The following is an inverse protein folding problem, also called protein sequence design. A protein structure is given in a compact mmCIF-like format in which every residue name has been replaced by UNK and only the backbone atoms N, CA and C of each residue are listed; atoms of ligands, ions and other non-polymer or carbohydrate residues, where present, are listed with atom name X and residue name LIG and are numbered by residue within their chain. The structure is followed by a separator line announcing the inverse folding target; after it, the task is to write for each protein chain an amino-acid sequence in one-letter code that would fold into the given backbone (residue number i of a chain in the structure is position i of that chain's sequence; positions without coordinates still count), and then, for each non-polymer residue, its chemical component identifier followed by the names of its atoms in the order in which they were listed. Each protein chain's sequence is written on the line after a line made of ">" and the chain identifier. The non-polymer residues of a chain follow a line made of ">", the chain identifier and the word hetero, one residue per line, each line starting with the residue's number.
data_IF_985278986504
#
_entry.id   IF_985278986504
#
_cell.length_a   1.000
_cell.length_b   1.000
_cell.length_c   1.000
_cell.angle_alpha   90.00
_cell.angle_beta   90.00
_cell.angle_gamma   90.00
#
_symmetry.space_group_name_H-M   'P 1'
#
loop_
_entity.id
_entity.type
_entity.pdbx_description
1 polymer ?
#
# COMPACT_ATOMS: atom_id res chain seq x y z
N UNK A 1 2.21 13.33 24.40
CA UNK A 1 1.53 12.55 23.04
C UNK A 1 0.88 11.49 22.95
N UNK A 2 0.01 11.15 22.67
CA UNK A 2 -0.86 9.83 22.38
C UNK A 2 0.22 9.13 21.66
N UNK A 3 0.60 8.10 22.59
CA UNK A 3 1.65 6.69 21.48
C UNK A 3 0.93 6.29 21.22
N UNK A 4 0.13 5.97 20.16
CA UNK A 4 -0.35 4.76 19.43
C UNK A 4 0.07 3.98 19.64
N UNK A 5 -0.45 2.93 20.56
CA UNK A 5 0.18 1.89 21.66
C UNK A 5 0.45 0.67 20.22
N UNK A 6 2.10 0.05 21.14
CA UNK A 6 2.59 -0.98 19.83
C UNK A 6 1.81 -1.92 19.31
N UNK A 7 0.37 -2.18 20.11
CA UNK A 7 -0.89 -3.35 19.05
C UNK A 7 -1.23 -2.32 18.27
N UNK A 8 -1.59 -1.79 17.88
CA UNK A 8 -1.92 -0.60 16.60
C UNK A 8 -1.33 -0.72 15.30
N UNK A 9 0.02 -0.99 15.55
CA UNK A 9 1.12 -1.12 14.07
C UNK A 9 0.56 -2.65 13.37
N UNK A 10 -0.42 -3.01 12.86
CA UNK A 10 -0.85 -4.18 12.54
C UNK A 10 -0.20 -4.04 10.96
N UNK A 11 0.67 -3.12 10.81
CA UNK A 11 1.70 -3.20 9.15
C UNK A 11 3.08 -3.80 9.48
N UNK A 12 3.43 -3.24 10.92
CA UNK A 12 4.65 -4.05 11.03
C UNK A 12 5.32 -5.35 10.91
N UNK A 13 3.86 -6.60 11.52
CA UNK A 13 4.31 -7.91 11.54
C UNK A 13 4.70 -8.16 10.10
N UNK A 14 3.40 -7.81 9.45
CA UNK A 14 3.13 -8.21 7.71
C UNK A 14 4.26 -7.69 7.02
N UNK A 15 5.29 -6.58 7.54
CA UNK A 15 5.89 -6.26 6.73
C UNK A 15 7.66 -7.12 6.79
N UNK A 16 7.60 -7.92 7.99
CA UNK A 16 8.64 -8.53 8.46
C UNK A 16 8.33 -9.89 7.78
N UNK A 17 7.20 -10.12 7.63
CA UNK A 17 7.16 -11.41 6.86
C UNK A 17 7.35 -11.00 5.46
N UNK A 18 7.04 -9.90 4.93
CA UNK A 18 7.53 -9.45 3.44
C UNK A 18 8.81 -9.45 3.38
N UNK A 19 9.89 -9.02 4.54
CA UNK A 19 10.77 -9.09 4.26
C UNK A 19 11.24 -10.21 4.46
N UNK A 20 11.20 -11.13 5.33
CA UNK A 20 11.77 -12.87 5.26
C UNK A 20 11.52 -13.67 3.66
N UNK A 21 10.44 -13.14 3.15
CA UNK A 21 10.08 -14.15 1.75
C UNK A 21 10.85 -13.66 0.90
N UNK A 22 10.81 -12.23 0.63
CA UNK A 22 11.71 -11.25 -0.30
C UNK A 22 13.17 -11.69 0.35
N UNK A 23 14.13 -11.76 1.05
CA UNK A 23 15.64 -11.99 1.28
C UNK A 23 15.56 -13.68 1.32
N UNK A 24 14.68 -14.25 1.24
CA UNK A 24 14.67 -15.60 0.98
C UNK A 24 14.76 -15.92 -0.32
N UNK A 25 14.19 -15.52 -1.26
CA UNK A 25 13.92 -15.53 -2.98
C UNK A 25 15.40 -14.84 -3.20
N UNK A 26 15.63 -13.44 -2.86
CA UNK A 26 17.27 -12.89 -3.46
C UNK A 26 18.27 -14.26 -3.16
N UNK A 27 17.95 -14.30 -1.57
CA UNK A 27 19.15 -15.30 -1.36
C UNK A 27 19.27 -16.74 -2.34
N UNK A 28 18.26 -17.38 -2.56
CA UNK A 28 17.94 -18.50 -3.71
C UNK A 28 18.52 -18.25 -4.80
N UNK A 29 17.53 -17.08 -5.50
CA UNK A 29 18.41 -17.02 -6.61
C UNK A 29 19.93 -16.21 -6.91
N UNK A 30 20.32 -15.80 -6.26
CA UNK A 30 21.83 -15.76 -5.93
C UNK A 30 22.58 -16.96 -5.84
N UNK A 31 22.07 -17.65 -5.40
CA UNK A 31 22.70 -18.94 -4.96
C UNK A 31 24.15 -19.13 -4.64
N UNK A 32 25.29 -19.94 -4.00
CA UNK A 32 26.79 -20.42 -3.86
C UNK A 32 27.20 -19.56 -4.62
N UNK A 33 27.98 -17.83 -4.43
CA UNK A 33 28.77 -17.31 -5.10
C UNK A 33 30.47 -17.47 -4.69
N UNK A 34 31.13 -17.91 -5.43
CA UNK A 34 32.73 -17.72 -5.00
C UNK A 34 33.06 -16.27 -5.38
N UNK A 35 33.53 -15.85 -4.02
CA UNK A 35 33.86 -14.59 -3.46
C UNK A 35 35.19 -14.38 -4.62
N UNK A 36 35.96 -14.08 -5.65
CA UNK A 36 37.11 -13.72 -6.34
C UNK A 36 37.75 -12.26 -5.80
N UNK A 37 38.64 -12.26 -6.27
CA UNK A 37 39.28 -10.41 -6.07
C UNK A 37 38.69 -9.86 -7.02
N UNK A 38 37.94 -10.04 -8.55
CA UNK A 38 37.26 -9.02 -9.05
C UNK A 38 35.29 -9.11 -8.96
N UNK A 39 34.93 -9.47 -7.83
CA UNK A 39 33.72 -9.64 -7.50
C UNK A 39 33.24 -7.90 -7.62
N UNK A 40 32.28 -7.56 -8.43
CA UNK A 40 31.61 -6.83 -7.99
C UNK A 40 30.77 -6.95 -6.69
N UNK A 41 30.54 -5.18 -5.90
CA UNK A 41 29.96 -5.37 -4.90
C UNK A 41 28.27 -6.15 -4.82
N UNK A 42 28.09 -6.86 -4.09
CA UNK A 42 27.22 -7.88 -4.00
C UNK A 42 25.96 -6.62 -3.65
N UNK A 43 26.56 -5.88 -3.22
CA UNK A 43 25.27 -4.59 -3.14
C UNK A 43 24.78 -4.01 -4.41
N UNK A 44 25.58 -4.22 -5.32
CA UNK A 44 25.22 -3.54 -6.75
C UNK A 44 24.68 -4.52 -7.10
N UNK A 45 24.01 -5.57 -6.98
CA UNK A 45 23.22 -6.93 -7.83
C UNK A 45 21.96 -6.12 -7.97
N UNK A 46 21.44 -6.16 -9.19
CA UNK A 46 19.96 -5.55 -9.24
C UNK A 46 18.59 -6.44 -8.64
N UNK A 47 19.19 -7.48 -8.28
CA UNK A 47 17.90 -8.18 -7.71
C UNK A 47 17.63 -7.69 -5.53
N UNK A 48 19.31 -7.46 -5.66
CA UNK A 48 18.98 -6.65 -4.31
C UNK A 48 18.71 -5.42 -3.89
N UNK A 49 19.09 -4.52 -4.74
CA UNK A 49 18.61 -3.09 -4.92
C UNK A 49 17.19 -3.54 -5.16
N UNK A 50 16.45 -4.29 -6.36
CA UNK A 50 14.77 -3.91 -6.39
C UNK A 50 14.34 -4.77 -4.73
N UNK A 51 15.12 -5.49 -4.21
CA UNK A 51 14.41 -5.96 -3.14
C UNK A 51 14.09 -4.83 -1.59
N UNK A 52 15.68 -4.08 -1.81
CA UNK A 52 15.54 -2.99 -1.04
C UNK A 52 14.29 -1.79 -1.10
N UNK A 53 14.81 -1.77 -2.66
CA UNK A 53 13.52 -0.79 -2.90
C UNK A 53 12.06 -0.95 -2.47
N UNK A 54 11.70 -2.13 -2.76
CA UNK A 54 10.55 -2.85 -2.44
C UNK A 54 10.00 -2.76 -0.78
N UNK A 55 10.86 -3.10 -0.27
CA UNK A 55 10.84 -3.48 1.13
C UNK A 55 11.17 -1.67 1.68
N UNK A 56 12.21 -0.81 1.27
CA UNK A 56 11.83 0.33 1.74
C UNK A 56 10.19 1.54 1.56
N UNK A 57 9.18 0.88 0.35
CA UNK A 57 8.11 1.40 0.03
C UNK A 57 7.44 0.81 0.86
N UNK A 58 7.65 -0.94 1.37
CA UNK A 58 6.62 -1.45 2.42
C UNK A 58 6.52 -0.80 3.45
N UNK A 59 7.87 -0.19 4.29
CA UNK A 59 8.16 0.68 5.43
C UNK A 59 7.46 1.87 5.56
N UNK A 60 7.90 2.85 4.04
CA UNK A 60 7.61 3.84 3.77
C UNK A 60 5.78 3.62 3.91
N UNK A 61 4.85 2.52 2.86
CA UNK A 61 3.09 2.62 3.35
C UNK A 61 3.29 2.86 4.98
N UNK A 62 3.53 1.73 5.98
CA UNK A 62 3.54 2.10 6.98
C UNK A 62 3.41 2.88 8.28
N UNK A 63 4.65 3.89 7.66
CA UNK A 63 4.69 5.19 8.10
C UNK A 63 3.69 6.22 7.78
N UNK A 64 3.45 5.89 6.86
CA UNK A 64 2.38 7.14 6.42
C UNK A 64 0.89 6.47 7.07
N UNK A 65 0.95 5.09 7.23
CA UNK A 65 -0.39 5.13 7.89
C UNK A 65 -0.62 5.21 9.33
N UNK A 66 0.86 5.53 10.28
CA UNK A 66 0.96 5.81 11.63
C UNK A 66 0.83 7.35 11.40
N UNK A 67 1.63 8.11 10.19
CA UNK A 67 1.42 9.53 10.26
C UNK A 67 -0.37 10.00 10.36
N UNK A 68 -0.90 9.52 9.19
CA UNK A 68 -2.36 9.83 8.50
C UNK A 68 -3.31 9.30 10.08
N UNK A 69 -2.81 8.11 10.98
CA UNK A 69 -3.81 7.96 12.59
C UNK A 69 -3.66 9.18 13.19
N UNK A 70 -2.38 9.43 13.23
CA UNK A 70 -1.67 10.68 14.00
C UNK A 70 -2.39 11.77 13.52
N UNK A 71 -2.67 12.44 12.75
CA UNK A 71 -2.73 13.37 12.40
C UNK A 71 -4.43 13.28 12.24
N UNK A 72 -5.16 12.70 12.25
CA UNK A 72 -6.19 12.11 12.04
C UNK A 72 -6.75 12.58 13.67
N UNK A 73 -6.10 11.44 14.93
CA UNK A 73 -7.19 11.80 16.14
C UNK A 73 -6.29 13.33 16.81
N UNK A 74 -5.27 13.85 16.28
CA UNK A 74 -4.55 15.46 16.76
C UNK A 74 -5.85 16.25 16.71
N UNK A 75 -6.40 16.00 14.95
CA UNK A 75 -7.12 16.71 14.58
C UNK A 75 -9.20 16.54 15.63
N UNK A 76 -8.97 15.61 15.55
CA UNK A 76 -10.38 15.39 16.53
C UNK A 76 -10.66 15.65 17.43
N UNK A 77 -9.11 15.77 18.62
CA UNK A 77 -8.97 16.08 19.59
C UNK A 77 -8.90 18.02 19.58
N UNK A 78 -8.46 18.31 18.41
CA UNK A 78 -8.59 20.12 18.18
C UNK A 78 -9.73 19.91 18.24
N UNK A 79 -10.47 19.55 16.85
CA UNK A 79 -12.11 20.28 16.91
C UNK A 79 -13.12 20.06 18.13
N UNK A 80 -12.59 19.06 18.97
CA UNK A 80 -13.50 19.34 20.79
C UNK A 80 -13.56 20.77 21.34
N UNK A 81 -11.93 21.48 20.66
CA UNK A 81 -11.70 22.83 21.84
C UNK A 81 -12.32 23.60 20.56
N UNK A 82 -12.54 23.82 19.21
CA UNK A 82 -13.12 24.62 18.59
C UNK A 82 -14.79 25.07 18.64
N UNK A 83 -14.71 25.91 19.31
CA UNK A 83 -16.10 26.41 18.98
C UNK A 83 -16.21 27.42 18.66
N UNK A 84 -15.36 28.12 17.59
CA UNK A 84 -15.36 29.40 17.56
C UNK A 84 -15.56 29.74 15.59
N UNK A 85 -16.22 31.28 15.70
CA UNK A 85 -16.27 31.38 14.20
C UNK A 85 -15.01 31.32 13.24
N UNK A 86 -15.00 30.15 12.14
CA UNK A 86 -13.72 29.81 11.70
C UNK A 86 -12.98 28.70 11.48
N UNK A 87 -14.26 27.44 12.23
CA UNK A 87 -14.22 26.28 12.20
C UNK A 87 -14.06 25.92 10.69
N UNK A 88 -14.64 25.91 9.87
CA UNK A 88 -15.03 25.54 8.61
C UNK A 88 -13.47 25.60 7.57
N UNK A 89 -12.68 26.71 7.61
CA UNK A 89 -11.61 27.13 7.28
C UNK A 89 -10.40 26.20 7.49
N UNK A 90 -10.71 25.54 9.04
CA UNK A 90 -9.39 24.42 9.53
C UNK A 90 -9.68 23.19 9.14
N UNK A 91 -11.49 22.84 8.90
CA UNK A 91 -11.51 21.65 8.62
C UNK A 91 -11.34 21.31 7.24
N UNK A 92 -10.95 22.53 6.12
CA UNK A 92 -10.72 22.06 4.98
C UNK A 92 -8.96 21.97 4.86
N UNK A 93 -8.29 22.32 6.22
CA UNK A 93 -6.91 22.55 6.02
C UNK A 93 -6.78 20.87 6.26
N UNK A 94 -7.47 20.08 7.69
CA UNK A 94 -7.38 19.32 7.92
C UNK A 94 -7.75 18.14 7.03
N UNK A 95 -8.94 18.15 5.82
CA UNK A 95 -9.18 17.38 4.87
C UNK A 95 -8.11 17.69 3.74
N UNK A 96 -7.36 18.41 3.51
CA UNK A 96 -6.28 18.38 2.31
C UNK A 96 -5.05 17.79 3.14
N UNK A 97 -4.46 17.60 4.21
CA UNK A 97 -3.47 17.05 4.81
C UNK A 97 -3.93 15.51 4.78
N UNK A 98 -4.99 14.59 5.50
CA UNK A 98 -5.12 13.75 5.24
C UNK A 98 -5.55 13.09 4.17
N UNK A 99 -6.13 13.69 3.18
CA UNK A 99 -6.19 13.17 1.90
C UNK A 99 -4.88 13.46 0.76
N UNK A 100 -3.72 14.12 1.64
CA UNK A 100 -2.25 14.18 1.11
C UNK A 100 -1.85 12.46 1.19
N UNK A 101 -2.17 12.50 2.76
CA UNK A 101 -1.49 11.09 3.30
C UNK A 101 -1.73 10.08 2.84
N UNK A 102 -3.66 10.00 2.52
CA UNK A 102 -4.22 8.61 1.72
C UNK A 102 -3.34 8.30 0.72
N UNK A 103 -3.02 10.07 -0.01
CA UNK A 103 -2.77 9.76 -1.55
C UNK A 103 -1.23 9.03 -1.42
N UNK A 104 -0.27 9.47 -0.43
CA UNK A 104 0.76 9.08 -0.57
C UNK A 104 0.48 7.22 -0.33
N UNK A 105 0.39 7.22 0.92
CA UNK A 105 -0.42 5.42 0.85
C UNK A 105 -0.34 4.43 -0.22
N UNK A 106 -1.32 4.98 -1.17
CA UNK A 106 -1.88 4.20 -2.42
C UNK A 106 -0.64 4.49 -3.48
N UNK A 107 0.17 5.59 -3.34
CA UNK A 107 1.48 5.89 -4.39
C UNK A 107 2.17 4.36 -4.13
N UNK A 108 2.92 4.90 -3.07
CA UNK A 108 3.60 3.63 -1.98
C UNK A 108 3.56 2.41 -2.57
N UNK A 109 1.90 2.03 -2.11
CA UNK A 109 1.39 0.90 -1.99
C UNK A 109 1.83 -0.03 -3.69
N UNK A 110 1.24 1.11 -4.73
CA UNK A 110 1.38 0.92 -6.28
C UNK A 110 3.16 0.57 -6.42
N UNK A 111 3.73 1.67 -5.86
CA UNK A 111 5.54 1.72 -6.04
C UNK A 111 5.79 0.21 -6.00
N UNK A 112 5.33 0.06 -4.52
CA UNK A 112 6.22 -1.48 -4.21
C UNK A 112 5.87 -2.92 -4.85
N UNK A 113 4.45 -2.61 -5.26
CA UNK A 113 3.95 -3.66 -6.56
C UNK A 113 4.44 -3.41 -7.46
N UNK A 114 5.45 -2.30 -8.42
CA UNK A 114 6.13 -2.39 -9.03
C UNK A 114 7.12 -2.92 -9.19
N UNK A 115 7.87 -2.69 -7.88
CA UNK A 115 9.42 -2.96 -7.58
C UNK A 115 8.84 -4.80 -7.46
N UNK A 116 8.12 -5.40 -7.31
CA UNK A 116 7.90 -6.41 -6.82
C UNK A 116 8.25 -7.41 -8.31
N UNK A 117 6.95 -6.25 -9.36
CA UNK A 117 6.97 -6.88 -10.73
C UNK A 117 8.38 -6.94 -11.48
N UNK A 118 9.19 -5.71 -11.04
CA UNK A 118 10.81 -5.62 -11.46
C UNK A 118 11.48 -6.88 -10.84
N UNK A 119 11.30 -7.00 -9.62
CA UNK A 119 12.04 -8.23 -8.98
C UNK A 119 11.73 -9.34 -9.34
N UNK A 120 10.35 -9.73 -10.01
CA UNK A 120 9.85 -11.19 -10.89
C UNK A 120 10.83 -11.13 -12.29
N UNK A 121 10.93 -10.08 -12.86
CA UNK A 121 11.16 -9.65 -14.06
C UNK A 121 12.84 -9.83 -14.12
N UNK A 122 13.15 -9.87 -13.10
CA UNK A 122 14.80 -9.67 -13.16
C UNK A 122 15.34 -11.22 -12.53
N UNK A 123 14.56 -11.96 -11.74
CA UNK A 123 14.92 -13.34 -11.23
C UNK A 123 14.82 -14.22 -12.39
N UNK A 124 13.73 -14.05 -13.01
CA UNK A 124 12.79 -14.95 -13.88
C UNK A 124 12.77 -15.28 -15.20
N UNK A 125 13.33 -13.48 -15.17
CA UNK A 125 13.30 -13.25 -17.32
C UNK A 125 15.12 -12.43 -17.05
N UNK A 126 15.80 -12.56 -16.27
CA UNK A 126 17.24 -12.33 -16.48
C UNK A 126 17.44 -10.62 -16.24
N UNK A 127 18.40 -10.06 -15.94
CA UNK A 127 18.82 -8.83 -14.97
C UNK A 127 18.43 -7.89 -16.78
N UNK A 128 18.35 -8.18 -17.94
CA UNK A 128 17.80 -7.21 -19.00
C UNK A 128 15.98 -6.51 -18.89
N UNK A 129 15.40 -8.01 -17.92
CA UNK A 129 13.89 -7.28 -17.73
C UNK A 129 13.40 -7.05 -16.13
N UNK A 130 14.59 -6.07 -15.60
CA UNK A 130 14.22 -5.82 -14.65
C UNK A 130 13.26 -4.60 -14.69
N UNK A 131 12.94 -4.00 -15.75
CA UNK A 131 12.26 -2.85 -16.14
C UNK A 131 10.97 -3.06 -16.02
N UNK A 132 10.28 -4.69 -15.94
CA UNK A 132 8.95 -5.35 -15.94
C UNK A 132 8.70 -4.34 -14.82
N UNK A 133 8.14 -3.36 -14.55
CA UNK A 133 7.20 -3.10 -13.44
C UNK A 133 5.57 -3.89 -13.84
N UNK A 134 4.80 -3.56 -12.71
CA UNK A 134 3.70 -4.76 -12.19
C UNK A 134 2.53 -5.36 -13.15
N UNK A 135 2.30 -3.93 -14.71
CA UNK A 135 1.90 -4.61 -15.32
C UNK A 135 2.55 -5.05 -16.77
N UNK A 136 3.57 -4.80 -16.75
CA UNK A 136 4.92 -5.11 -17.64
C UNK A 136 5.11 -6.76 -17.74
N UNK A 137 5.42 -7.53 -16.15
CA UNK A 137 5.14 -8.54 -15.58
C UNK A 137 3.66 -9.46 -15.90
N UNK A 138 2.36 -8.75 -15.90
CA UNK A 138 1.13 -9.43 -15.91
C UNK A 138 1.03 -9.15 -17.61
N UNK A 139 1.39 -8.44 -18.21
CA UNK A 139 1.57 -8.98 -19.53
C UNK A 139 2.45 -9.72 -20.28
N UNK A 140 3.60 -10.27 -20.01
CA UNK A 140 4.91 -11.25 -20.00
C UNK A 140 3.75 -12.70 -19.74
N UNK A 141 3.02 -12.30 -18.25
CA UNK A 141 2.36 -13.59 -18.09
C UNK A 141 1.51 -13.65 -18.51
N UNK A 142 0.71 -13.48 -19.41
CA UNK A 142 -0.58 -14.02 -20.27
C UNK A 142 -0.11 -14.09 -21.53
N UNK A 143 0.64 -14.11 -22.32
CA UNK A 143 1.53 -14.63 -23.18
C UNK A 143 2.12 -16.00 -23.03
N UNK A 144 1.55 -16.63 -23.84
CA UNK A 144 1.84 -18.52 -23.74
C UNK A 144 2.83 -18.76 -24.12
N UNK A 145 3.34 -17.63 -25.30
CA UNK A 145 5.02 -18.19 -25.71
C UNK A 145 6.02 -17.79 -24.71
N UNK A 146 5.61 -16.87 -23.31
CA UNK A 146 6.65 -16.55 -22.77
C UNK A 146 6.95 -17.05 -21.57
N UNK A 147 7.95 -17.66 -21.42
CA UNK A 147 8.42 -18.78 -19.73
C UNK A 147 8.14 -18.25 -19.16
N UNK A 148 7.28 -16.78 -19.06
CA UNK A 148 6.75 -16.52 -17.51
C UNK A 148 5.66 -17.03 -17.24
N UNK A 149 4.97 -17.09 -18.00
CA UNK A 149 3.51 -17.68 -18.49
C UNK A 149 3.11 -19.36 -17.07
N UNK A 150 4.41 -19.62 -17.30
CA UNK A 150 3.91 -20.82 -16.33
C UNK A 150 4.60 -21.16 -14.91
N UNK A 151 5.19 -19.98 -14.72
CA UNK A 151 5.56 -19.70 -13.34
C UNK A 151 4.47 -19.37 -12.35
N UNK A 152 4.83 -19.46 -10.98
CA UNK A 152 3.77 -19.60 -10.26
C UNK A 152 3.56 -18.36 -9.42
N UNK A 153 4.51 -17.52 -9.31
CA UNK A 153 4.83 -16.40 -8.98
C UNK A 153 3.99 -15.31 -10.18
N UNK A 154 3.96 -15.93 -11.14
CA UNK A 154 3.42 -14.61 -12.46
C UNK A 154 1.87 -15.34 -12.90
N UNK A 155 1.41 -16.42 -11.92
CA UNK A 155 0.01 -16.67 -11.70
C UNK A 155 -0.88 -16.43 -10.69
N UNK A 156 -0.14 -16.21 -9.69
CA UNK A 156 0.13 -15.34 -8.52
C UNK A 156 -0.53 -13.71 -9.21
N UNK A 157 0.34 -13.18 -9.81
CA UNK A 157 0.59 -12.02 -9.81
C UNK A 157 -1.01 -11.59 -10.93
N UNK A 158 -1.06 -12.36 -11.78
CA UNK A 158 -2.38 -12.55 -12.54
C UNK A 158 -3.41 -12.78 -12.19
N UNK A 159 -3.64 -13.21 -10.81
CA UNK A 159 -4.79 -13.49 -10.25
C UNK A 159 -5.11 -12.23 -9.32
N UNK A 160 -4.19 -11.74 -8.52
CA UNK A 160 -4.30 -10.10 -7.67
C UNK A 160 -4.54 -9.04 -8.86
N UNK A 161 -4.15 -8.94 -9.70
CA UNK A 161 -4.78 -8.59 -10.93
C UNK A 161 -5.91 -8.03 -11.55
N UNK A 162 -6.24 -9.14 -11.68
CA UNK A 162 -7.70 -9.23 -11.70
C UNK A 162 -8.48 -9.22 -11.00
N UNK A 163 -8.50 -9.50 -9.76
CA UNK A 163 -8.84 -9.32 -8.32
C UNK A 163 -9.34 -8.13 -7.98
N UNK A 164 -7.91 -7.24 -8.20
CA UNK A 164 -7.79 -5.91 -7.45
C UNK A 164 -6.89 -4.98 -7.68
N UNK A 165 -5.53 -5.56 -8.01
CA UNK A 165 -4.45 -4.82 -8.47
C UNK A 165 -4.78 -3.78 -9.57
N UNK A 166 -5.44 -4.52 -10.51
CA UNK A 166 -5.91 -3.15 -11.52
C UNK A 166 -6.79 -2.02 -11.54
N UNK A 167 -7.27 -2.54 -10.29
CA UNK A 167 -8.97 -1.46 -10.30
C UNK A 167 -8.25 -0.56 -8.86
N UNK A 168 -7.03 -0.99 -8.11
CA UNK A 168 -5.79 0.07 -7.66
C UNK A 168 -5.62 1.15 -8.51
N UNK A 169 -4.75 0.53 -9.57
CA UNK A 169 -3.98 1.43 -11.07
C UNK A 169 -4.92 2.32 -11.15
N UNK A 170 -6.36 1.84 -11.91
CA UNK A 170 -7.44 2.70 -12.13
C UNK A 170 -7.65 4.21 -11.14
N UNK A 171 -7.56 3.43 -9.52
CA UNK A 171 -8.08 4.62 -8.37
C UNK A 171 -7.07 5.72 -8.65
N UNK A 172 -5.91 5.47 -8.91
CA UNK A 172 -4.54 6.06 -8.81
C UNK A 172 -4.52 6.98 -9.86
N UNK A 173 -5.14 6.34 -11.21
CA UNK A 173 -5.36 7.41 -12.36
C UNK A 173 -6.23 8.24 -12.39
N UNK A 174 -7.42 8.05 -11.76
CA UNK A 174 -8.27 9.23 -11.33
C UNK A 174 -7.92 9.88 -9.74
N UNK A 175 -7.00 9.59 -9.29
CA UNK A 175 -6.83 11.01 -8.50
C UNK A 175 -5.51 11.61 -9.32
N UNK A 176 -4.62 11.37 -9.71
CA UNK A 176 -4.23 12.22 -10.58
C UNK A 176 -5.07 13.08 -11.64
N UNK A 177 -6.01 12.48 -12.79
CA UNK A 177 -6.56 13.37 -13.85
C UNK A 177 -7.66 13.79 -13.13
N UNK A 178 -8.14 13.59 -12.50
CA UNK A 178 -9.47 14.41 -11.44
C UNK A 178 -9.01 15.49 -10.65
N UNK A 179 -9.64 16.69 -10.67
CA UNK A 179 -9.22 18.20 -9.89
C UNK A 179 -9.66 17.34 -8.59
N UNK A 180 -8.63 17.19 -7.53
CA UNK A 180 -8.35 16.74 -6.32
C UNK A 180 -10.37 16.56 -5.94
N UNK A 181 -10.66 15.14 -5.96
CA UNK A 181 -11.76 15.30 -5.08
C UNK A 181 -11.45 15.05 -4.10
N UNK A 182 -10.98 16.15 -3.41
CA UNK A 182 -11.03 15.40 -1.57
C UNK A 182 -12.27 14.64 -1.48
N UNK A 183 -11.68 13.26 -0.80
CA UNK A 183 -12.96 12.51 -0.09
C UNK A 183 -14.07 13.73 0.95
N UNK A 184 -15.04 13.19 1.05
CA UNK A 184 -15.96 14.21 1.93
C UNK A 184 -16.12 14.38 3.39
N UNK A 185 -15.96 15.33 4.01
CA UNK A 185 -15.80 15.58 5.07
C UNK A 185 -16.80 16.29 6.32
N UNK A 186 -16.92 15.93 7.33
CA UNK A 186 -17.65 16.38 8.30
C UNK A 186 -17.83 16.08 9.98
N UNK A 187 -18.48 17.47 10.37
CA UNK A 187 -18.41 17.10 12.03
C UNK A 187 -19.56 17.27 12.30
N UNK A 188 -20.00 15.88 13.24
CA UNK A 188 -21.04 15.73 13.85
C UNK A 188 -20.98 15.98 15.52
N UNK A 189 -22.14 16.95 15.60
CA UNK A 189 -21.90 17.04 17.21
C UNK A 189 -23.29 16.40 17.75
N UNK A 190 -22.68 15.46 18.80
CA UNK A 190 -23.67 14.52 19.62
C UNK A 190 -24.37 15.23 20.74
N UNK A 191 -24.98 15.41 21.56
CA UNK A 191 -25.54 15.90 22.71
C UNK A 191 -25.69 14.45 23.08
N UNK A 192 -25.03 13.68 23.94
CA UNK A 192 -25.72 13.06 24.91
C UNK A 192 -26.07 13.19 25.89
N UNK A 193 -27.87 12.89 26.68
CA UNK A 193 -28.17 13.30 28.05
C UNK A 193 -27.42 13.40 28.67
N UNK A 194 -27.14 14.60 29.72
CA UNK A 194 -26.24 14.49 31.07
C UNK A 194 -24.52 14.25 30.91
N UNK A 195 -24.10 14.41 29.28
CA UNK A 195 -22.67 14.81 29.29
C UNK A 195 -21.86 16.05 28.38
N UNK A 196 -21.08 16.05 28.55
CA UNK A 196 -20.24 17.24 28.03
C UNK A 196 -20.70 17.15 26.05
N UNK A 197 -20.38 18.05 25.27
CA UNK A 197 -20.87 18.07 23.78
C UNK A 197 -19.52 17.33 23.50
N UNK A 198 -20.24 16.29 22.96
CA UNK A 198 -19.08 15.42 21.48
C UNK A 198 -19.34 15.86 20.23
N UNK A 199 -18.17 15.94 19.79
CA UNK A 199 -17.37 16.26 18.51
C UNK A 199 -17.05 15.53 17.90
N UNK A 200 -17.34 14.56 16.75
CA UNK A 200 -16.75 13.88 16.03
C UNK A 200 -16.23 14.25 14.69
N UNK A 201 -15.07 13.84 14.53
CA UNK A 201 -14.64 14.01 12.55
C UNK A 201 -15.18 12.79 12.17
N UNK A 202 -15.66 13.02 10.61
CA UNK A 202 -15.30 12.19 9.84
C UNK A 202 -14.72 12.58 8.72
N UNK A 203 -13.76 11.97 7.77
CA UNK A 203 -13.47 12.28 6.73
C UNK A 203 -13.63 10.77 6.06
N UNK A 204 -14.11 10.94 5.00
CA UNK A 204 -14.56 9.99 3.93
C UNK A 204 -13.47 9.85 2.86
N UNK A 205 -13.15 8.40 2.25
CA UNK A 205 -12.75 8.34 0.92
C UNK A 205 -13.65 9.16 -0.08
N UNK A 206 -12.74 8.97 -1.48
CA UNK A 206 -13.50 9.39 -2.41
C UNK A 206 -14.59 8.48 -2.44
N UNK A 207 -15.80 8.85 -3.29
CA UNK A 207 -16.69 7.61 -3.48
C UNK A 207 -16.08 6.86 -5.16
N UNK A 208 -15.82 7.16 -5.43
CA UNK A 208 -14.95 6.92 -6.70
C UNK A 208 -13.97 5.54 -6.54
N UNK A 209 -12.63 6.15 -5.83
CA UNK A 209 -11.86 4.60 -4.93
C UNK A 209 -12.87 4.18 -4.37
N UNK A 210 -13.62 4.19 -3.52
CA UNK A 210 -14.29 3.48 -2.55
C UNK A 210 -15.51 2.44 -4.02
N UNK A 211 -15.80 2.71 -4.89
CA UNK A 211 -16.64 1.87 -5.60
C UNK A 211 -15.23 0.90 -7.11
N UNK A 212 -14.55 1.95 -7.22
CA UNK A 212 -13.58 0.98 -7.78
C UNK A 212 -13.05 -0.33 -7.05
N UNK A 213 -12.55 0.37 -5.44
CA UNK A 213 -11.82 -1.07 -4.25
C UNK A 213 -13.16 -1.65 -3.79
N UNK A 214 -14.04 -2.42 -4.72
CA UNK A 214 -14.57 -3.13 -3.96
C UNK A 214 -14.38 -3.92 -2.33
N UNK A 215 -13.03 -3.82 -2.65
CA UNK A 215 -12.86 -4.98 -1.03
C UNK A 215 -12.92 -3.66 0.32
N UNK A 216 -12.61 -2.88 0.16
CA UNK A 216 -13.32 -1.84 1.22
C UNK A 216 -14.35 -2.43 1.80
N UNK A 217 -14.24 -2.35 2.94
CA UNK A 217 -15.52 -2.45 3.82
C UNK A 217 -15.95 -1.22 3.88
N UNK A 218 -17.05 -1.32 3.67
CA UNK A 218 -18.50 0.15 4.09
C UNK A 218 -18.67 -0.60 5.09
N UNK A 219 -19.51 0.70 6.07
CA UNK A 219 -20.24 0.78 6.92
C UNK A 219 -21.84 0.41 6.39
N UNK A 220 -22.83 -0.31 7.46
CA UNK A 220 -23.76 -1.06 7.18
C UNK A 220 -24.67 0.28 7.53
N UNK A 221 -24.39 1.72 7.78
CA UNK A 221 -25.20 2.33 8.38
C UNK A 221 -24.83 3.75 7.37
N UNK A 222 -23.42 3.28 6.68
CA UNK A 222 -23.25 4.85 6.01
C UNK A 222 -23.50 4.72 4.56
N UNK A 223 -24.35 4.19 3.71
CA UNK A 223 -24.68 4.12 2.31
C UNK A 223 -23.54 4.02 1.80
N UNK A 224 -22.51 3.22 2.08
CA UNK A 224 -21.20 2.53 1.51
C UNK A 224 -20.22 3.61 1.27
N UNK A 225 -20.00 4.34 2.52
CA UNK A 225 -19.05 5.35 2.56
C UNK A 225 -18.04 4.63 3.42
N UNK A 226 -16.74 5.15 3.10
CA UNK A 226 -15.39 4.59 4.11
C UNK A 226 -14.70 5.58 4.80
N UNK A 227 -14.30 5.44 5.97
CA UNK A 227 -13.68 6.36 6.06
C UNK A 227 -12.15 6.21 5.87
N UNK A 228 -11.86 7.31 5.44
CA UNK A 228 -10.34 7.36 4.97
C UNK A 228 -9.13 6.75 5.45
N UNK A 229 -8.55 7.28 7.19
CA UNK A 229 -8.59 6.44 7.73
C UNK A 229 -8.02 4.72 7.42
N UNK A 230 -9.55 4.36 7.70
CA UNK A 230 -9.51 2.61 7.35
C UNK A 230 -9.48 2.61 6.39
N UNK A 231 -9.78 2.95 5.32
CA UNK A 231 -9.70 2.75 3.46
C UNK A 231 -8.18 2.62 3.20
N UNK A 232 -7.26 3.25 3.70
CA UNK A 232 -5.74 4.22 3.52
C UNK A 232 -5.41 2.81 4.17
N UNK A 233 -5.66 2.00 5.59
CA UNK A 233 -4.92 1.05 6.24
C UNK A 233 -5.08 -0.03 5.35
N UNK A 234 -6.60 -0.97 4.46
CA UNK A 234 -6.68 -1.36 4.17
C UNK A 234 -6.51 -1.75 3.26
N UNK A 235 -5.95 -0.78 2.09
CA UNK A 235 -5.45 -0.63 1.23
C UNK A 235 -4.02 -1.08 0.94
N UNK A 236 -3.02 -0.37 2.16
CA UNK A 236 -1.71 -0.90 2.41
C UNK A 236 -1.55 -2.23 3.09
N UNK A 237 -2.45 -2.78 4.13
CA UNK A 237 -2.21 -4.04 4.76
C UNK A 237 -2.66 -4.99 3.33
N UNK A 238 -3.33 -4.95 2.38
CA UNK A 238 -3.71 -5.41 1.28
C UNK A 238 -2.41 -5.56 0.41
N UNK A 239 -2.01 -4.56 -0.02
CA UNK A 239 -0.37 -4.28 -1.09
C UNK A 239 0.70 -4.86 -0.29
N UNK A 240 0.97 -4.82 0.82
CA UNK A 240 1.89 -5.68 1.45
C UNK A 240 1.61 -7.05 1.32
N UNK A 241 0.44 -7.50 2.17
CA UNK A 241 -0.01 -9.35 1.49
C UNK A 241 0.08 -9.56 0.51
N UNK A 242 -0.16 -8.64 -0.97
CA UNK A 242 0.08 -8.89 -2.19
C UNK A 242 0.87 -9.03 -2.37
N UNK A 243 2.48 -8.25 -1.74
CA UNK A 243 3.62 -8.42 -2.22
C UNK A 243 3.99 -9.74 -1.61
N UNK A 244 3.83 -10.22 -0.64
CA UNK A 244 4.13 -11.42 0.22
C UNK A 244 3.94 -12.64 -0.24
N UNK A 245 2.84 -12.87 -0.86
CA UNK A 245 2.38 -13.71 -1.45
C UNK A 245 2.99 -14.24 -2.79
N UNK A 246 3.45 -13.08 -3.29
CA UNK A 246 3.74 -13.03 -4.48
C UNK A 246 5.29 -12.91 -4.48
N UNK A 247 5.84 -12.80 -3.35
CA UNK A 247 7.20 -13.01 -2.95
C UNK A 247 7.57 -14.54 -2.48
N UNK A 248 6.86 -15.12 -2.20
CA UNK A 248 6.06 -16.75 -1.41
C UNK A 248 6.08 -17.38 -2.54
N UNK A 249 5.14 -17.40 -4.00
CA UNK A 249 5.68 -18.09 -5.01
C UNK A 249 6.75 -17.78 -5.70
N UNK A 250 7.39 -16.65 -5.89
CA UNK A 250 8.74 -16.83 -6.44
C UNK A 250 9.69 -17.60 -5.91
N UNK A 251 9.66 -17.69 -4.55
CA UNK A 251 10.82 -18.68 -3.70
C UNK A 251 10.23 -20.06 -4.23
N UNK A 252 8.66 -20.24 -4.24
CA UNK A 252 8.61 -21.97 -4.45
C UNK A 252 9.27 -21.65 -6.60
N UNK A 253 8.96 -20.89 -7.45
CA UNK A 253 9.87 -20.77 -8.58
C UNK A 253 11.23 -21.05 -8.57
N UNK A 254 11.86 -20.64 -7.29
CA UNK A 254 13.38 -20.75 -7.55
C UNK A 254 13.79 -21.83 -6.30
N UNK A 255 12.61 -22.62 -6.04
CA UNK A 255 13.04 -24.20 -5.25
C UNK A 255 13.38 -23.70 -4.34
N UNK A 256 12.48 -22.89 -3.57
CA UNK A 256 12.30 -22.99 -1.84
C UNK A 256 11.07 -22.79 -1.41
N UNK A 257 10.94 -23.94 -0.46
CA UNK A 257 9.69 -24.91 0.22
C UNK A 257 9.11 -25.82 -1.40
#
# INVERSE_FOLDING_TARGET
>A
MPDPTEESRLWVPKVQELRKEAVDAVIKYLGPRRVGPASHRLEDNPAIVLRDSMLYRAESVGYHIDLLKWQFAAFTQQSQSMNAPGASLHLLGFRKILTFLSDDILFNSISMLDYVGNLIGCTLSGPNNQRLKWNGVVKAARDKINPLSARAAAKTMLALHKEWIDKLHGARSEIIHERITLGDGGRTITFPEGTRLLSTLSFEMPSTVVKRLAFLPTFADTEGRVQLVVGAEQIALRAIDAAKVVMTALLEDLGGR
#
